data_IF_309105823152
#
_entry.id   IF_309105823152
#
_cell.length_a   1.000
_cell.length_b   1.000
_cell.length_c   1.000
_cell.angle_alpha   90.00
_cell.angle_beta   90.00
_cell.angle_gamma   90.00
#
_symmetry.space_group_name_H-M   'P 1'
#
loop_
_entity.id
_entity.type
_entity.pdbx_description
1 polymer ?
#
# COMPACT_ATOMS: atom_id res chain seq x y z
N UNK A 1 1.75 -11.20 -12.19
CA UNK A 1 1.37 -12.11 -11.88
C UNK A 1 0.61 -12.71 -10.83
N UNK A 2 -0.22 -13.14 -11.18
CA UNK A 2 -1.51 -13.13 -10.02
C UNK A 2 -1.03 -14.77 -9.06
N UNK A 3 -1.55 -14.38 -7.77
CA UNK A 3 -1.36 -15.59 -7.00
C UNK A 3 -2.72 -16.99 -7.76
N UNK A 4 -2.16 -18.37 -6.75
CA UNK A 4 -3.01 -19.26 -7.23
C UNK A 4 -4.20 -18.91 -6.65
N UNK A 5 -5.39 -19.24 -7.45
CA UNK A 5 -7.00 -19.15 -6.82
C UNK A 5 -7.25 -19.31 -5.08
N UNK A 6 -7.05 -20.43 -4.86
CA UNK A 6 -6.75 -20.81 -4.00
C UNK A 6 -6.59 -19.99 -2.63
N UNK A 7 -5.28 -18.93 -3.14
CA UNK A 7 -4.71 -17.98 -1.73
C UNK A 7 -5.52 -16.73 -2.40
N UNK A 8 -6.27 -16.51 -3.43
CA UNK A 8 -6.91 -15.56 -3.67
C UNK A 8 -8.14 -15.90 -3.00
N UNK A 9 -8.81 -16.77 -2.75
CA UNK A 9 -9.76 -17.04 -2.19
C UNK A 9 -10.32 -16.75 -0.82
N UNK A 10 -8.65 -17.43 -0.30
CA UNK A 10 -8.27 -16.96 1.38
C UNK A 10 -8.02 -16.03 1.80
N UNK A 11 -8.16 -15.14 0.76
CA UNK A 11 -7.66 -13.47 1.16
C UNK A 11 -8.55 -12.95 0.67
N UNK A 12 -9.70 -13.09 -0.27
CA UNK A 12 -11.36 -12.64 -0.35
C UNK A 12 -11.75 -12.62 1.16
N UNK A 13 -12.20 -14.03 1.70
CA UNK A 13 -12.64 -14.36 2.55
C UNK A 13 -12.17 -13.54 4.00
N UNK A 14 -10.91 -13.58 4.19
CA UNK A 14 -10.49 -12.52 4.82
C UNK A 14 -11.13 -10.64 4.80
N UNK A 15 -11.18 -10.54 3.57
CA UNK A 15 -11.53 -9.28 3.30
C UNK A 15 -13.30 -9.23 3.59
N UNK A 16 -13.93 -9.76 3.13
CA UNK A 16 -15.16 -10.24 2.86
C UNK A 16 -16.12 -11.03 3.92
N UNK A 17 -15.08 -11.13 4.87
CA UNK A 17 -16.04 -11.66 6.16
C UNK A 17 -17.31 -10.96 6.42
N UNK A 18 -17.54 -9.62 6.55
CA UNK A 18 -18.81 -9.10 6.77
C UNK A 18 -19.87 -8.99 5.45
N UNK A 19 -19.69 -9.59 4.69
CA UNK A 19 -20.60 -9.75 3.43
C UNK A 19 -21.05 -11.11 2.74
N UNK A 20 -22.74 -11.36 2.73
CA UNK A 20 -22.90 -12.45 2.53
C UNK A 20 -22.60 -12.80 0.79
N UNK A 21 -21.47 -12.32 0.32
CA UNK A 21 -21.11 -12.84 -1.19
C UNK A 21 -20.22 -13.60 -1.33
N UNK A 22 -21.13 -14.27 -1.71
CA UNK A 22 -19.75 -15.70 -3.00
C UNK A 22 -18.52 -14.99 -3.09
N UNK A 23 -17.39 -15.79 -2.59
CA UNK A 23 -15.95 -15.39 -3.16
C UNK A 23 -15.83 -15.67 -4.42
N UNK A 24 -16.73 -16.84 -5.04
CA UNK A 24 -15.80 -17.41 -5.83
C UNK A 24 -16.58 -16.19 -7.18
N UNK A 25 -18.06 -16.14 -7.17
CA UNK A 25 -18.41 -14.55 -7.84
C UNK A 25 -17.61 -13.63 -7.79
N UNK A 26 -17.29 -13.13 -6.62
CA UNK A 26 -16.46 -11.65 -6.56
C UNK A 26 -15.20 -12.11 -7.20
N UNK A 27 -14.21 -13.26 -7.25
CA UNK A 27 -13.09 -12.93 -7.90
C UNK A 27 -13.41 -13.65 -9.21
N UNK A 28 -14.72 -14.05 -9.94
CA UNK A 28 -14.83 -13.98 -11.37
C UNK A 28 -14.78 -12.77 -11.45
N UNK A 29 -16.14 -11.84 -10.81
CA UNK A 29 -16.47 -10.23 -11.16
C UNK A 29 -15.11 -9.88 -11.32
N UNK A 30 -14.02 -9.77 -10.63
CA UNK A 30 -12.87 -9.26 -10.08
C UNK A 30 -12.12 -9.67 -11.82
N UNK A 31 -11.86 -10.52 -12.05
CA UNK A 31 -11.21 -11.49 -13.27
C UNK A 31 -12.12 -10.63 -14.74
N UNK A 32 -13.06 -10.88 -15.09
CA UNK A 32 -14.27 -10.58 -16.12
C UNK A 32 -14.72 -9.02 -16.14
N UNK A 33 -14.05 -7.85 -15.17
CA UNK A 33 -14.27 -6.66 -15.01
C UNK A 33 -15.66 -5.92 -14.77
N UNK A 34 -16.29 -7.36 -14.47
CA UNK A 34 -17.85 -6.33 -14.15
C UNK A 34 -18.52 -6.13 -13.40
N UNK A 35 -17.63 -5.73 -12.07
CA UNK A 35 -18.21 -4.97 -11.43
C UNK A 35 -17.97 -3.64 -11.88
N UNK A 36 -18.76 -2.42 -10.86
CA UNK A 36 -19.06 -0.70 -11.26
C UNK A 36 -17.86 -0.55 -10.89
N UNK A 37 -17.08 0.60 -11.46
CA UNK A 37 -16.32 1.39 -10.83
C UNK A 37 -16.22 1.67 -9.67
N UNK A 38 -17.23 2.40 -9.18
CA UNK A 38 -17.13 2.41 -7.91
C UNK A 38 -16.95 1.26 -6.70
N UNK A 39 -17.33 -0.08 -7.33
CA UNK A 39 -17.34 -1.55 -6.46
C UNK A 39 -16.62 -1.84 -6.10
N UNK A 40 -15.55 -1.72 -7.30
CA UNK A 40 -14.37 -2.57 -7.11
C UNK A 40 -13.26 -1.00 -6.52
N UNK A 41 -13.12 0.36 -6.68
CA UNK A 41 -12.73 1.13 -6.01
C UNK A 41 -13.41 0.57 -4.26
N UNK A 42 -14.42 0.33 -3.81
CA UNK A 42 -14.77 0.02 -2.51
C UNK A 42 -13.97 -1.00 -2.01
N UNK A 43 -13.79 -2.30 -2.53
CA UNK A 43 -13.10 -3.31 -2.69
C UNK A 43 -11.32 -3.17 -2.78
N UNK A 44 -11.01 -2.28 -3.32
CA UNK A 44 -9.62 -2.03 -3.67
C UNK A 44 -9.26 -1.38 -2.18
N UNK A 45 -10.19 -0.40 -1.68
CA UNK A 45 -9.75 0.43 -0.73
C UNK A 45 -9.98 -0.91 0.46
N UNK A 46 -10.67 -1.18 0.66
CA UNK A 46 -10.83 -2.88 1.88
C UNK A 46 -9.33 -3.35 1.29
N UNK A 47 -9.05 -4.22 0.43
CA UNK A 47 -8.12 -4.65 -0.16
C UNK A 47 -6.82 -3.97 1.16
N UNK A 48 -6.32 -2.87 0.69
CA UNK A 48 -5.64 -1.98 1.36
C UNK A 48 -5.23 -1.83 2.92
N UNK A 49 -6.61 -1.83 3.01
CA UNK A 49 -7.20 -1.67 4.89
C UNK A 49 -6.57 -2.61 5.58
N UNK A 50 -7.23 -3.99 4.89
CA UNK A 50 -6.98 -5.02 5.41
C UNK A 50 -5.74 -5.97 5.34
N UNK A 51 -4.93 -5.50 4.15
CA UNK A 51 -4.01 -6.69 3.28
C UNK A 51 -2.67 -5.73 3.20
N UNK A 52 -1.44 -6.44 3.36
CA UNK A 52 -0.32 -5.29 3.23
C UNK A 52 -0.07 -5.62 1.74
N UNK A 53 0.65 -4.92 1.08
CA UNK A 53 0.40 -4.39 -0.27
C UNK A 53 1.07 -5.30 -1.23
N UNK A 54 1.83 -6.66 -1.08
CA UNK A 54 2.46 -7.33 -1.68
C UNK A 54 0.85 -8.08 -1.92
N UNK A 55 0.46 -8.76 -0.88
CA UNK A 55 -1.06 -9.45 -0.91
C UNK A 55 -2.46 -8.88 -1.83
N UNK A 56 -2.02 -7.42 -1.87
CA UNK A 56 -3.06 -6.59 -3.42
C UNK A 56 -2.30 -6.82 -4.32
N UNK A 57 -1.52 -6.45 -4.69
CA UNK A 57 -0.83 -7.39 -5.83
C UNK A 57 -1.00 -8.44 -6.39
N UNK A 58 -0.69 -9.81 -5.21
CA UNK A 58 -1.49 -10.91 -5.65
C UNK A 58 -2.74 -10.86 -6.43
N UNK A 59 -3.20 -10.51 -5.56
CA UNK A 59 -4.85 -10.62 -5.52
C UNK A 59 -5.75 -9.89 -7.08
N UNK A 60 -4.66 -8.54 -7.38
CA UNK A 60 -5.21 -7.67 -8.40
C UNK A 60 -4.59 -7.83 -9.16
N UNK A 61 -3.51 -8.32 -9.47
CA UNK A 61 -2.56 -8.21 -10.46
C UNK A 61 -1.85 -6.59 -10.24
N UNK A 62 -0.10 -6.31 -10.74
CA UNK A 62 0.32 -5.37 -10.95
C UNK A 62 -0.37 -4.10 -11.60
N UNK A 63 -0.48 -4.61 -12.76
CA UNK A 63 -0.96 -3.13 -13.57
C UNK A 63 -2.64 -2.78 -13.40
N UNK A 64 -3.01 -3.80 -12.78
CA UNK A 64 -4.76 -3.37 -12.17
C UNK A 64 -4.49 -2.35 -10.67
N UNK A 65 -3.74 -3.41 -9.92
CA UNK A 65 -3.73 -2.64 -9.02
C UNK A 65 -2.54 -0.99 -9.09
N UNK A 66 -2.13 -0.83 -10.11
CA UNK A 66 -1.53 0.36 -10.35
C UNK A 66 -2.37 1.50 -11.11
N UNK A 67 -3.41 0.72 -11.84
CA UNK A 67 -4.35 1.60 -12.29
C UNK A 67 -5.15 2.06 -11.24
N UNK A 68 -6.09 1.72 -10.49
CA UNK A 68 -6.79 1.44 -9.16
C UNK A 68 -6.39 2.16 -8.04
N UNK A 69 -4.58 2.78 -8.22
CA UNK A 69 -3.88 3.28 -7.06
C UNK A 69 -3.98 4.54 -7.60
N UNK A 70 -5.40 5.51 -7.27
CA UNK A 70 -6.12 6.29 -7.64
C UNK A 70 -5.99 7.24 -6.63
N UNK A 71 -5.98 8.77 -6.65
CA UNK A 71 -6.05 10.12 -5.62
C UNK A 71 -7.06 9.71 -4.73
N UNK A 72 -8.34 9.40 -5.21
CA UNK A 72 -9.58 9.15 -4.89
C UNK A 72 -9.53 8.19 -4.14
N UNK A 73 -8.93 7.29 -4.26
CA UNK A 73 -8.83 5.68 -3.12
C UNK A 73 -7.60 5.96 -1.89
N UNK A 74 -7.01 6.80 -2.21
CA UNK A 74 -5.78 7.14 -1.21
C UNK A 74 -6.28 8.13 -0.27
N UNK A 75 -7.17 9.02 -0.60
CA UNK A 75 -8.08 9.66 0.24
C UNK A 75 -9.33 9.28 1.54
N UNK A 76 -9.84 8.15 0.57
CA UNK A 76 -10.76 7.15 1.38
C UNK A 76 -10.08 5.98 2.46
N UNK A 77 -8.64 5.86 2.51
CA UNK A 77 -7.73 5.43 3.42
C UNK A 77 -8.19 6.03 4.59
N UNK A 78 -8.10 5.22 5.79
CA UNK A 78 -7.93 5.71 6.72
C UNK A 78 -6.36 4.53 7.75
N UNK A 79 -5.40 4.80 8.42
CA UNK A 79 -5.55 6.52 9.14
C UNK A 79 -4.65 7.00 8.42
N UNK A 80 -4.46 8.34 8.60
CA UNK A 80 -3.23 9.45 7.98
C UNK A 80 -2.18 8.75 7.96
N UNK A 81 -1.17 8.39 8.49
CA UNK A 81 -0.11 7.52 8.20
C UNK A 81 -0.15 6.50 6.50
N UNK A 82 -1.18 5.61 6.85
CA UNK A 82 -1.89 4.96 5.42
C UNK A 82 -2.02 5.84 4.26
N UNK A 83 -2.32 6.80 4.16
CA UNK A 83 -2.64 7.48 3.11
C UNK A 83 -0.85 7.85 2.87
N UNK A 84 -0.49 8.66 3.70
CA UNK A 84 1.12 8.50 3.20
C UNK A 84 2.25 7.63 2.89
N UNK A 85 2.12 6.90 3.35
CA UNK A 85 2.55 5.36 2.86
C UNK A 85 2.20 5.27 1.26
N UNK A 86 1.11 4.75 0.76
CA UNK A 86 0.20 4.76 -0.30
C UNK A 86 0.49 5.81 -1.50
N UNK A 87 0.74 7.41 -0.89
CA UNK A 87 1.11 8.03 -1.37
C UNK A 87 2.33 8.08 -2.52
N UNK A 88 3.33 7.80 -1.01
CA UNK A 88 4.78 7.65 -1.50
C UNK A 88 4.97 6.13 -2.31
N UNK A 89 3.86 5.33 -2.53
CA UNK A 89 4.06 4.26 -3.06
C UNK A 89 3.67 4.73 -4.78
N UNK A 90 2.28 5.62 -4.33
CA UNK A 90 2.29 5.79 -6.13
C UNK A 90 3.40 6.82 -7.23
N UNK A 91 4.14 7.45 -5.65
CA UNK A 91 5.18 8.24 -6.65
C UNK A 91 5.88 7.44 -7.05
N UNK A 92 6.65 6.43 -6.21
CA UNK A 92 7.54 5.27 -6.86
C UNK A 92 6.59 4.25 -7.88
N UNK A 93 5.65 3.95 -7.88
CA UNK A 93 5.36 3.38 -9.14
C UNK A 93 5.25 3.97 -9.85
N UNK A 94 5.36 5.33 -10.46
CA UNK A 94 5.12 6.66 -11.57
C UNK A 94 6.40 6.89 -11.86
N UNK A 95 7.85 6.63 -10.68
CA UNK A 95 8.76 7.25 -11.64
C UNK A 95 9.11 8.80 -11.00
N UNK A 96 8.35 9.27 -10.09
CA UNK A 96 8.08 10.25 -9.77
C UNK A 96 9.09 10.46 -8.04
N UNK A 97 9.86 11.75 -8.80
CA UNK A 97 10.63 12.01 -7.30
C UNK A 97 10.01 11.93 -6.00
N UNK A 98 10.32 11.12 -5.24
CA UNK A 98 10.05 10.79 -3.87
C UNK A 98 10.68 12.08 -2.87
N UNK A 99 9.85 12.55 -2.41
CA UNK A 99 10.59 13.94 -1.38
C UNK A 99 11.85 13.11 -0.40
N UNK A 100 12.72 14.08 -0.14
CA UNK A 100 13.68 13.30 0.24
C UNK A 100 13.39 12.49 1.70
N UNK A 101 13.52 11.24 2.10
CA UNK A 101 13.24 11.17 3.45
C UNK A 101 13.50 12.02 4.86
N UNK A 102 13.05 12.13 5.56
CA UNK A 102 13.15 13.75 7.21
C UNK A 102 14.35 12.96 7.71
N UNK A 103 14.93 12.46 6.95
CA UNK A 103 16.38 11.91 7.56
C UNK A 103 17.78 13.09 7.64
N UNK A 104 17.02 14.42 7.17
CA UNK A 104 17.78 15.30 6.92
C UNK A 104 17.95 16.32 7.44
N UNK A 105 17.04 16.95 8.27
CA UNK A 105 17.49 17.91 9.88
C UNK A 105 17.68 17.56 11.20
N UNK A 106 16.45 16.91 11.56
CA UNK A 106 16.54 16.66 13.06
C UNK A 106 17.19 15.10 13.65
N UNK A 107 17.15 14.00 12.73
CA UNK A 107 17.99 13.06 12.98
C UNK A 107 19.35 13.19 12.68
N UNK A 108 20.14 13.84 11.64
CA UNK A 108 21.41 14.77 11.54
C UNK A 108 21.76 14.89 12.72
N UNK A 109 20.75 16.25 13.33
CA UNK A 109 21.56 17.09 14.36
C UNK A 109 21.69 15.79 15.48
N UNK A 110 20.53 15.12 15.73
CA UNK A 110 20.91 13.92 16.66
C UNK A 110 21.91 13.05 16.75
N UNK A 111 22.17 12.69 15.64
CA UNK A 111 23.49 11.69 14.98
C UNK A 111 25.07 12.52 15.17
N UNK A 112 24.51 13.78 14.87
CA UNK A 112 25.90 14.90 15.13
C UNK A 112 26.49 14.41 16.62
N UNK A 113 25.46 15.05 17.73
CA UNK A 113 25.56 14.95 18.66
C UNK A 113 26.15 13.51 19.24
N UNK A 114 25.98 12.30 18.78
CA UNK A 114 25.74 11.43 20.16
C UNK A 114 27.13 10.32 19.46
N UNK A 115 27.44 10.38 17.80
CA UNK A 115 28.10 9.27 17.85
C UNK A 115 29.88 9.46 17.26
N UNK A 116 30.31 10.79 16.65
CA UNK A 116 30.93 11.08 16.09
C UNK A 116 32.24 12.40 17.12
N UNK A 117 31.30 13.32 17.86
CA UNK A 117 31.24 14.41 18.75
C UNK A 117 32.76 14.27 19.46
N UNK A 118 32.77 13.16 20.37
CA UNK A 118 34.35 12.96 21.43
C UNK A 118 34.93 12.55 20.59
N UNK A 119 35.39 11.99 19.49
CA UNK A 119 36.25 11.38 18.77
C UNK A 119 37.65 12.22 18.51
N UNK A 120 37.50 13.45 18.15
CA UNK A 120 38.26 14.35 17.99
C UNK A 120 39.08 15.62 19.53
N UNK A 121 38.15 15.07 20.32
CA UNK A 121 38.51 15.72 21.85
C UNK A 121 39.73 15.06 22.62
N UNK A 122 40.71 13.75 22.06
CA UNK A 122 41.05 13.36 22.60
C UNK A 122 42.54 13.33 22.42
N UNK A 123 43.25 14.29 21.79
CA UNK A 123 44.03 15.26 22.02
C UNK A 123 44.38 16.23 23.13
N UNK A 124 44.66 16.11 24.30
CA UNK A 124 45.01 17.16 24.92
C UNK A 124 45.65 16.41 25.86
#
# INVERSE_FOLDING_TARGET
MKYSDDKRKKLLSMICWDYAVDVETLLYAIDNDTLSHTEKERLFVKSIEKLPWHNVVGLWGFETAQQLLSDSVIQKLWPKERRQHFAILKRILRNEPVSAPEWSSELRQKLKSTVLSYRWYRFK
#
